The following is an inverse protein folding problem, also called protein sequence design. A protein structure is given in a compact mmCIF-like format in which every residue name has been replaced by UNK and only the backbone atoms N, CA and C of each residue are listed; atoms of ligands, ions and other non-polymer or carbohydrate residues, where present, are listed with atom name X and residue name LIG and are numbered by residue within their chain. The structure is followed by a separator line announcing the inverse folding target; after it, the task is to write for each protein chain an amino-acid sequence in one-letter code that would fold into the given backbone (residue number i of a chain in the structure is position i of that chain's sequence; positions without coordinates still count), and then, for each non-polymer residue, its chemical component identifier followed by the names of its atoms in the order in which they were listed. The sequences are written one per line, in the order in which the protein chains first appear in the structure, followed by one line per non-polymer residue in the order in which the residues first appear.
data_IF_983819635620
#
_entry.id   IF_983819635620
#
_cell.length_a   1.000
_cell.length_b   1.000
_cell.length_c   1.000
_cell.angle_alpha   90.00
_cell.angle_beta   90.00
_cell.angle_gamma   90.00
#
_symmetry.space_group_name_H-M   'P 1'
#
loop_
_entity.id
_entity.type
_entity.pdbx_description
1 polymer ?
#
# COMPACT_ATOMS: atom_id res chain seq x y z
N UNK A 1 5.50 7.88 15.81
CA UNK A 1 5.02 8.67 16.37
C UNK A 1 3.55 8.46 17.31
N UNK A 2 2.80 8.86 18.18
CA UNK A 2 1.41 8.12 18.61
C UNK A 2 0.57 8.21 17.46
N UNK A 3 -0.77 7.20 17.37
CA UNK A 3 -1.40 7.00 16.17
C UNK A 3 -3.04 7.72 16.83
N UNK A 4 -3.11 7.68 18.06
CA UNK A 4 -4.14 8.14 18.55
C UNK A 4 -4.41 9.89 18.04
N UNK A 5 -5.13 10.39 17.53
CA UNK A 5 -5.98 11.79 17.30
C UNK A 5 -5.08 11.79 15.65
N UNK A 6 -4.11 11.26 14.87
CA UNK A 6 -3.84 11.52 13.67
C UNK A 6 -4.74 11.49 12.61
N UNK A 7 -4.73 12.36 11.53
CA UNK A 7 -5.52 11.48 10.25
C UNK A 7 -4.73 10.89 9.37
N UNK A 8 -4.89 9.67 8.89
CA UNK A 8 -4.51 9.04 7.89
C UNK A 8 -4.79 8.99 6.55
N UNK A 9 -4.63 8.67 5.70
CA UNK A 9 -5.00 8.03 3.87
C UNK A 9 -4.58 6.69 3.82
N UNK A 10 -5.31 5.82 3.24
CA UNK A 10 -4.91 4.95 2.68
C UNK A 10 -5.32 4.71 1.42
N UNK A 11 -4.58 4.17 0.77
CA UNK A 11 -5.43 3.98 -0.93
C UNK A 11 -5.43 2.44 -1.27
N UNK A 12 -6.22 1.95 -1.84
CA UNK A 12 -7.09 0.75 -2.01
C UNK A 12 -7.10 0.16 -0.93
N UNK A 13 -8.25 0.53 -0.15
CA UNK A 13 -8.68 0.45 1.24
C UNK A 13 -10.17 -0.08 1.26
N UNK A 14 -11.05 -0.65 0.16
CA UNK A 14 -12.02 -0.59 -0.02
C UNK A 14 -11.73 -2.33 0.63
N UNK A 15 -10.71 -3.17 0.35
CA UNK A 15 -10.50 -4.59 0.69
C UNK A 15 -9.10 -4.77 0.97
N UNK A 16 -8.68 -5.93 1.48
CA UNK A 16 -7.89 -6.43 1.58
C UNK A 16 -6.74 -6.31 2.62
N UNK A 17 -5.33 -5.92 2.55
CA UNK A 17 -4.25 -5.46 3.12
C UNK A 17 -4.91 -3.71 3.50
N UNK A 18 -5.38 -2.57 2.48
CA UNK A 18 -5.69 -1.19 3.05
C UNK A 18 -6.74 -1.64 3.85
N UNK A 19 -7.56 -2.17 3.78
CA UNK A 19 -9.07 -2.44 5.01
C UNK A 19 -8.43 -2.89 6.11
N UNK A 20 -7.60 -3.84 6.26
CA UNK A 20 -7.67 -4.55 7.55
C UNK A 20 -6.35 -3.17 8.43
N UNK A 21 -5.61 -2.59 7.63
CA UNK A 21 -4.40 -1.76 8.03
C UNK A 21 -5.69 -0.36 8.90
N UNK A 22 -7.06 0.26 7.80
CA UNK A 22 -7.83 1.20 8.20
C UNK A 22 -8.45 0.43 9.61
N UNK A 23 -8.62 -0.74 9.45
CA UNK A 23 -9.33 -1.13 10.56
C UNK A 23 -8.55 -0.74 12.00
N UNK A 24 -7.24 -1.19 11.44
CA UNK A 24 -5.89 -1.25 12.85
C UNK A 24 -6.04 -0.06 13.54
N UNK A 25 -5.48 1.09 12.36
CA UNK A 25 -5.54 2.49 12.29
C UNK A 25 -6.39 2.71 13.74
N UNK A 26 -8.08 2.99 13.04
CA UNK A 26 -9.41 3.36 13.90
C UNK A 26 -9.42 2.62 14.94
N UNK A 27 -9.16 1.45 15.14
CA UNK A 27 -8.86 0.51 16.57
C UNK A 27 -7.95 1.57 17.66
N UNK A 28 -6.85 1.95 16.72
CA UNK A 28 -5.44 2.58 17.54
C UNK A 28 -5.98 4.05 18.15
N UNK A 29 -7.08 4.88 17.29
CA UNK A 29 -7.54 5.90 17.75
C UNK A 29 -7.39 6.79 16.54
N UNK A 30 -6.97 6.14 15.09
CA UNK A 30 -6.68 7.31 14.32
C UNK A 30 -7.55 7.59 13.24
N UNK A 31 -7.94 8.91 12.93
CA UNK A 31 -9.24 8.81 12.00
C UNK A 31 -8.54 8.39 10.53
N UNK A 32 -9.53 8.05 9.48
CA UNK A 32 -8.92 7.08 8.57
C UNK A 32 -9.89 7.65 7.53
N UNK A 33 -9.16 8.31 6.20
CA UNK A 33 -9.51 8.24 4.85
C UNK A 33 -9.36 6.65 3.88
N UNK A 34 -10.19 6.12 3.85
CA UNK A 34 -10.13 5.28 2.50
C UNK A 34 -10.31 5.62 1.07
N UNK A 35 -9.26 5.64 0.13
CA UNK A 35 -9.41 5.87 -0.86
C UNK A 35 -9.14 4.81 -1.64
N UNK A 36 -10.58 4.33 -2.38
CA UNK A 36 -10.38 3.79 -3.40
C UNK A 36 -11.41 3.91 -4.90
N UNK A 37 -11.56 3.06 -6.12
CA UNK A 37 -12.55 3.57 -7.02
C UNK A 37 -13.95 3.55 -6.27
N UNK A 38 -14.63 4.41 -7.09
CA UNK A 38 -15.86 4.20 -6.92
C UNK A 38 -16.95 2.69 -6.84
N UNK A 39 -16.37 2.08 -8.15
CA UNK A 39 -17.15 0.31 -7.89
C UNK A 39 -16.54 -0.51 -6.42
N UNK A 40 -15.67 -0.15 -6.02
CA UNK A 40 -15.38 -1.22 -4.77
C UNK A 40 -16.58 -0.82 -3.58
N UNK A 41 -16.12 -1.98 -2.48
CA UNK A 41 -16.98 -1.59 -1.29
C UNK A 41 -16.25 -0.50 -0.30
N UNK A 42 -15.61 0.42 -0.70
CA UNK A 42 -14.93 1.38 0.36
C UNK A 42 -16.08 1.92 1.30
N UNK A 43 -17.04 2.49 0.76
CA UNK A 43 -18.13 3.29 1.06
C UNK A 43 -18.77 2.59 2.81
N UNK A 44 -19.62 1.15 2.00
CA UNK A 44 -20.07 0.52 3.23
C UNK A 44 -18.92 -0.54 4.20
N UNK A 45 -17.52 -0.36 3.77
CA UNK A 45 -16.57 -0.91 4.70
C UNK A 45 -16.05 0.22 5.82
N UNK A 46 -16.02 1.73 5.16
CA UNK A 46 -16.24 2.87 6.13
C UNK A 46 -17.51 3.01 6.64
N UNK A 47 -18.67 2.63 6.41
CA UNK A 47 -19.56 2.85 7.29
C UNK A 47 -19.82 2.03 8.59
N UNK A 48 -19.15 0.40 8.63
CA UNK A 48 -18.96 -0.26 9.20
C UNK A 48 -17.92 -0.66 10.32
N UNK A 49 -16.94 0.28 9.54
CA UNK A 49 -15.84 0.58 10.60
C UNK A 49 -16.14 2.08 11.57
N UNK A 50 -16.87 3.12 11.17
CA UNK A 50 -17.69 4.14 12.23
C UNK A 50 -16.93 5.32 11.72
N UNK A 51 -17.29 6.42 12.68
CA UNK A 51 -17.52 7.95 12.62
C UNK A 51 -15.73 7.89 11.98
N UNK A 52 -14.84 7.27 12.54
CA UNK A 52 -13.36 7.72 12.28
C UNK A 52 -13.21 7.25 10.53
N UNK A 53 -13.70 7.12 10.14
CA UNK A 53 -13.38 6.44 8.91
C UNK A 53 -14.30 7.38 7.95
N UNK A 54 -14.07 7.49 7.08
CA UNK A 54 -14.60 7.99 5.80
C UNK A 54 -14.03 7.75 4.48
N UNK A 55 -15.10 7.02 3.62
CA UNK A 55 -14.58 6.92 2.24
C UNK A 55 -14.33 8.26 1.08
N UNK A 56 -13.30 8.25 0.59
CA UNK A 56 -13.33 9.38 -0.91
C UNK A 56 -12.99 8.07 -2.19
N UNK A 57 -14.27 8.22 -3.02
CA UNK A 57 -13.96 7.58 -4.15
C UNK A 57 -12.54 8.25 -5.05
N UNK A 58 -11.62 7.72 -5.03
CA UNK A 58 -10.87 8.26 -6.27
C UNK A 58 -10.15 6.94 -6.78
N UNK A 59 -9.22 7.42 -8.15
CA UNK A 59 -7.86 6.94 -8.81
C UNK A 59 -6.77 7.35 -8.02
N UNK A 60 -6.16 6.77 -7.84
CA UNK A 60 -4.53 7.31 -7.30
C UNK A 60 -4.23 8.27 -8.31
N UNK A 61 -3.80 8.30 -9.72
CA UNK A 61 -3.73 8.65 -10.67
C UNK A 61 -4.35 10.60 -10.94
N UNK A 62 -5.44 9.70 -10.60
CA UNK A 62 -5.97 11.52 -10.76
C UNK A 62 -5.54 12.80 -9.67
N UNK A 63 -5.30 13.72 -10.08
CA UNK A 63 -4.28 14.78 -9.00
C UNK A 63 -5.61 15.45 -8.13
N UNK A 64 -6.63 15.97 -8.92
CA UNK A 64 -8.08 16.67 -8.46
C UNK A 64 -8.74 15.54 -7.52
N UNK A 65 -8.67 14.28 -7.59
CA UNK A 65 -9.50 13.33 -6.45
C UNK A 65 -8.46 13.22 -5.64
N UNK A 66 -7.25 13.20 -6.14
CA UNK A 66 -6.59 12.53 -4.29
C UNK A 66 -6.30 14.00 -3.66
N UNK A 67 -6.67 15.25 -4.01
CA UNK A 67 -6.73 16.24 -3.15
C UNK A 67 -8.04 16.80 -2.30
N UNK A 68 -9.17 15.92 -3.04
CA UNK A 68 -10.17 15.67 -2.34
C UNK A 68 -9.99 15.19 -1.08
N UNK A 69 -9.57 13.34 -1.39
CA UNK A 69 -9.17 12.71 -0.22
C UNK A 69 -8.10 13.11 0.47
N UNK A 70 -7.07 14.03 0.27
CA UNK A 70 -6.48 14.74 1.23
C UNK A 70 -7.00 15.89 2.13
N UNK A 71 -7.57 16.76 1.78
CA UNK A 71 -8.60 17.82 2.38
C UNK A 71 -9.52 17.08 3.15
N UNK A 72 -10.31 15.96 2.74
CA UNK A 72 -11.22 15.28 3.27
C UNK A 72 -10.10 14.79 5.10
N UNK A 73 -9.17 14.25 4.50
CA UNK A 73 -7.95 13.87 5.87
C UNK A 73 -7.48 15.09 6.67
N UNK A 74 -7.45 16.25 6.25
CA UNK A 74 -7.27 17.76 7.16
C UNK A 74 -8.49 17.97 7.75
N UNK A 75 -9.32 17.62 7.53
CA UNK A 75 -10.64 18.30 8.27
C UNK A 75 -10.53 16.72 9.29
N UNK A 76 -10.56 16.27 9.45
CA UNK A 76 -10.46 15.18 10.36
C UNK A 76 -9.59 14.77 11.59
N UNK A 77 -8.38 15.65 11.05
CA UNK A 77 -7.53 16.09 12.14
C UNK A 77 -5.75 16.46 11.20
N UNK A 78 -4.79 16.43 11.95
CA UNK A 78 -3.10 16.17 11.12
C UNK A 78 -3.32 15.24 10.83
N UNK A 79 -3.34 15.36 8.92
CA UNK A 79 -2.19 14.37 7.87
C UNK A 79 -1.24 14.14 8.44
N UNK A 80 -0.45 13.10 9.29
CA UNK A 80 0.63 12.45 9.65
C UNK A 80 1.15 11.48 8.72
N UNK A 81 -0.18 10.72 8.28
CA UNK A 81 0.22 8.95 7.70
C UNK A 81 -0.13 9.18 6.48
N UNK A 82 0.70 7.96 5.39
CA UNK A 82 0.04 8.07 4.25
C UNK A 82 0.42 6.42 4.23
N UNK A 83 -0.28 5.47 4.02
CA UNK A 83 -0.18 4.06 3.58
C UNK A 83 -1.00 4.10 1.75
N UNK A 84 0.12 3.24 1.00
CA UNK A 84 -0.27 3.08 -0.39
C UNK A 84 -0.54 1.60 -0.12
N UNK A 85 -1.52 1.13 -0.62
CA UNK A 85 -1.53 -0.30 -0.83
C UNK A 85 -2.60 -0.34 -1.92
N UNK A 86 -3.10 0.80 -2.88
CA UNK A 86 -3.32 0.50 -4.40
C UNK A 86 -2.37 -0.43 -5.31
N UNK A 87 -3.34 -0.92 -5.73
CA UNK A 87 -2.53 -1.72 -7.17
C UNK A 87 -3.21 -2.94 -7.38
N UNK A 88 -2.86 -3.64 -8.12
CA UNK A 88 -3.23 -4.30 -9.92
C UNK A 88 -2.41 -5.57 -9.94
N UNK A 89 -2.64 -6.59 -10.20
CA UNK A 89 -1.69 -7.84 -10.96
C UNK A 89 -2.59 -8.26 -11.99
N UNK A 90 -1.58 -7.99 -13.07
CA UNK A 90 -2.24 -8.70 -14.17
C UNK A 90 -1.73 -9.02 -15.28
N UNK A 91 -1.57 -10.50 -14.56
CA UNK A 91 -0.34 -11.51 -15.03
C UNK A 91 -0.26 -11.50 -16.96
N UNK A 92 0.73 -11.18 -17.34
CA UNK A 92 0.97 -11.25 -19.06
C UNK A 92 2.02 -11.42 -19.02
N UNK A 93 2.84 -12.33 -20.21
CA UNK A 93 3.83 -12.75 -20.82
C UNK A 93 4.36 -11.58 -21.31
N UNK A 94 5.63 -11.52 -22.15
CA UNK A 94 5.98 -10.67 -23.03
C UNK A 94 5.69 -11.23 -24.28
N UNK A 95 5.49 -12.42 -24.45
CA UNK A 95 5.34 -12.91 -25.68
C UNK A 95 4.08 -13.97 -25.13
N UNK A 96 2.83 -13.92 -26.22
CA UNK A 96 1.65 -14.51 -26.44
C UNK A 96 1.18 -15.48 -27.35
N UNK A 97 1.22 -16.45 -27.76
CA UNK A 97 1.08 -17.06 -29.15
C UNK A 97 1.86 -16.77 -30.38
N UNK A 98 2.82 -16.33 -30.02
CA UNK A 98 3.81 -16.12 -31.11
C UNK A 98 3.80 -14.48 -31.51
N UNK A 99 3.12 -13.32 -30.39
CA UNK A 99 2.86 -11.99 -30.79
C UNK A 99 2.96 -11.28 -29.47
N UNK A 100 3.67 -10.06 -29.36
CA UNK A 100 4.03 -9.24 -28.49
C UNK A 100 2.97 -8.73 -27.53
N UNK A 101 2.96 -8.64 -26.29
CA UNK A 101 1.93 -8.18 -25.23
C UNK A 101 1.69 -6.64 -26.02
N UNK A 102 0.68 -6.50 -25.55
CA UNK A 102 0.03 -4.66 -26.01
C UNK A 102 1.32 -4.21 -24.67
N UNK A 103 1.93 -3.10 -25.12
CA UNK A 103 1.92 -2.14 -24.15
C UNK A 103 1.46 -1.44 -23.39
N UNK A 104 0.06 -1.00 -23.68
CA UNK A 104 -0.87 -0.58 -23.22
C UNK A 104 -1.25 -1.16 -21.38
N UNK A 105 -0.59 -2.57 -21.70
CA UNK A 105 -0.94 -3.18 -20.27
C UNK A 105 -0.20 -3.30 -18.93
N UNK A 106 1.65 -3.22 -20.03
CA UNK A 106 2.32 -2.83 -19.04
C UNK A 106 2.11 -1.56 -18.37
N UNK A 107 1.90 -0.73 -19.65
CA UNK A 107 1.80 1.19 -19.31
C UNK A 107 0.64 1.26 -17.98
N UNK A 108 -0.57 0.07 -18.19
CA UNK A 108 -1.57 -0.03 -16.95
C UNK A 108 -0.85 -0.31 -15.65
N UNK A 109 -0.25 -1.23 -15.58
CA UNK A 109 0.24 -1.47 -14.33
C UNK A 109 1.04 -0.74 -13.62
N UNK A 110 1.93 0.05 -14.11
CA UNK A 110 3.02 0.75 -13.40
C UNK A 110 2.69 2.17 -13.69
N UNK A 111 1.58 2.76 -14.69
CA UNK A 111 0.76 3.43 -14.04
C UNK A 111 0.04 3.82 -12.86
N UNK A 112 -0.53 3.13 -12.24
CA UNK A 112 -1.86 2.74 -11.13
C UNK A 112 -0.53 2.53 -9.92
N UNK A 113 0.23 1.26 -10.01
CA UNK A 113 0.90 1.24 -9.27
C UNK A 113 2.27 1.76 -8.66
N UNK A 114 3.19 2.67 -9.78
CA UNK A 114 4.38 3.09 -9.15
C UNK A 114 3.87 4.72 -9.38
N UNK A 115 3.01 5.22 -10.34
CA UNK A 115 2.92 6.21 -10.89
C UNK A 115 1.91 7.23 -9.88
N UNK A 116 0.84 6.57 -9.50
CA UNK A 116 0.08 6.60 -8.87
C UNK A 116 -0.10 6.78 -7.24
N UNK A 117 1.13 5.56 -6.59
CA UNK A 117 2.01 5.75 -5.55
C UNK A 117 2.30 7.08 -5.05
N UNK A 118 3.20 7.93 -6.19
CA UNK A 118 4.15 9.01 -6.01
C UNK A 118 3.20 10.18 -6.40
N UNK A 119 2.27 9.79 -7.25
CA UNK A 119 1.00 10.81 -7.22
C UNK A 119 0.85 11.51 -5.53
N UNK A 120 -0.11 9.73 -4.90
CA UNK A 120 -0.22 10.43 -3.61
C UNK A 120 0.67 10.74 -2.63
N UNK A 121 1.87 10.51 -2.99
CA UNK A 121 3.04 10.62 -2.21
C UNK A 121 3.39 12.28 -2.34
N UNK A 122 3.94 12.64 -3.58
CA UNK A 122 4.00 14.19 -3.33
C UNK A 122 2.80 15.56 -3.21
N UNK A 123 1.42 15.03 -3.09
CA UNK A 123 0.70 15.63 -2.74
C UNK A 123 0.22 15.75 -1.51
N UNK A 124 0.53 14.16 -0.69
CA UNK A 124 0.37 14.44 0.88
C UNK A 124 1.94 14.94 1.63
N UNK A 125 2.56 15.35 0.78
CA UNK A 125 4.12 15.67 1.51
C UNK A 125 3.79 16.93 1.43
N UNK A 126 3.42 17.95 0.34
CA UNK A 126 3.18 19.10 0.26
C UNK A 126 2.46 19.68 1.46
N UNK A 127 1.24 18.80 2.27
CA UNK A 127 0.28 18.85 3.10
C UNK A 127 0.85 18.47 4.80
N UNK A 128 1.55 17.39 4.88
CA UNK A 128 2.67 16.76 5.73
C UNK A 128 3.58 18.18 6.43
N UNK A 129 4.09 18.95 5.38
CA UNK A 129 5.74 19.57 5.51
C UNK A 129 4.71 21.05 6.66
N UNK A 130 3.62 21.80 6.32
CA UNK A 130 2.81 22.61 6.73
C UNK A 130 2.32 22.55 8.18
N UNK A 131 2.15 21.08 8.78
CA UNK A 131 1.67 20.84 10.05
C UNK A 131 3.06 20.50 11.22
N UNK A 132 2.78 21.48 12.25
CA UNK A 132 3.56 20.78 13.58
C UNK A 132 4.50 19.96 13.80
N UNK A 133 5.65 19.62 13.78
CA UNK A 133 6.09 18.29 13.97
C UNK A 133 5.59 17.84 15.69
N UNK A 134 5.26 16.64 15.98
CA UNK A 134 5.40 16.16 16.94
C UNK A 134 6.38 15.45 17.37
N UNK A 135 6.74 15.95 18.52
CA UNK A 135 8.58 14.90 18.96
C UNK A 135 9.45 15.47 17.45
N UNK A 136 9.69 14.65 17.29
CA UNK A 136 11.06 14.51 16.31
C UNK A 136 10.56 14.15 14.71
N UNK A 137 9.12 14.27 14.68
CA UNK A 137 8.55 14.11 13.30
C UNK A 137 7.34 14.82 12.94
N UNK A 138 6.94 14.89 11.96
CA UNK A 138 5.83 15.53 11.44
C UNK A 138 4.91 13.91 10.81
N UNK A 139 5.40 13.32 9.80
CA UNK A 139 4.73 12.30 9.82
C UNK A 139 5.33 10.95 9.28
N UNK A 140 4.55 9.82 8.90
CA UNK A 140 5.52 8.55 7.75
C UNK A 140 4.63 8.11 6.32
N UNK A 141 5.15 8.19 5.79
CA UNK A 141 4.71 7.09 4.32
C UNK A 141 5.18 5.82 4.48
N UNK A 142 3.93 4.90 4.56
CA UNK A 142 4.42 3.64 4.24
C UNK A 142 4.01 2.91 2.84
N UNK A 143 4.55 2.78 1.99
CA UNK A 143 4.24 2.03 0.29
C UNK A 143 4.62 0.60 0.65
N UNK A 144 3.69 -0.15 0.18
CA UNK A 144 3.18 -1.09 -0.56
C UNK A 144 4.35 -2.00 -1.82
N UNK A 145 5.07 -2.35 -1.54
CA UNK A 145 5.91 -2.95 -2.88
C UNK A 145 5.07 -4.54 -2.69
N UNK A 146 5.82 -5.96 -2.94
CA UNK A 146 5.96 -6.84 -2.91
C UNK A 146 7.41 -7.42 -3.08
N UNK A 147 7.28 -8.98 -2.60
CA UNK A 147 8.39 -10.16 -2.69
C UNK A 147 8.06 -10.05 -4.61
N UNK A 148 7.50 -10.12 -5.45
CA UNK A 148 7.66 -9.45 -7.01
C UNK A 148 8.79 -9.26 -6.99
N UNK A 149 8.97 -7.70 -6.40
CA UNK A 149 10.08 -7.05 -6.51
C UNK A 149 11.34 -7.27 -6.45
N UNK A 150 11.72 -8.31 -6.15
CA UNK A 150 13.10 -9.25 -5.80
C UNK A 150 12.81 -10.58 -6.41
N UNK A 151 11.91 -11.23 -6.17
CA UNK A 151 11.59 -12.23 -7.02
C UNK A 151 10.38 -12.99 -7.94
N UNK A 152 10.35 -12.06 -9.15
CA UNK A 152 9.23 -11.97 -9.83
C UNK A 152 8.89 -13.49 -10.64
N UNK A 153 7.79 -13.82 -11.06
CA UNK A 153 7.78 -14.81 -11.37
C UNK A 153 7.47 -15.02 -13.27
N UNK A 154 6.71 -15.90 -13.86
CA UNK A 154 6.86 -15.50 -14.98
C UNK A 154 5.42 -15.37 -15.45
N UNK A 155 5.02 -14.19 -16.49
CA UNK A 155 3.89 -13.51 -16.57
C UNK A 155 3.92 -12.02 -15.43
N UNK A 156 4.77 -11.85 -14.69
CA UNK A 156 4.92 -10.64 -13.65
C UNK A 156 5.87 -9.59 -14.24
N UNK A 157 6.30 -9.20 -15.40
CA UNK A 157 7.35 -8.35 -15.64
C UNK A 157 6.88 -6.65 -15.37
N UNK A 158 5.28 -6.65 -15.85
CA UNK A 158 4.83 -4.71 -15.06
C UNK A 158 4.69 -4.91 -14.16
N UNK A 159 4.23 -5.97 -13.34
CA UNK A 159 4.42 -6.09 -12.00
C UNK A 159 5.07 -5.81 -11.13
N UNK A 160 6.46 -6.49 -11.61
CA UNK A 160 7.42 -6.97 -10.54
C UNK A 160 7.98 -5.52 -10.96
N UNK A 161 8.10 -5.08 -12.10
CA UNK A 161 8.94 -3.41 -12.60
C UNK A 161 8.12 -2.43 -11.88
N UNK A 162 6.88 -2.58 -11.48
CA UNK A 162 5.71 -1.30 -10.98
C UNK A 162 6.41 -1.31 -9.08
N UNK A 163 6.37 -2.58 -8.55
CA UNK A 163 7.02 -2.98 -7.10
C UNK A 163 8.59 -2.70 -7.29
N UNK A 164 9.00 -3.02 -7.71
CA UNK A 164 10.65 -2.74 -7.78
C UNK A 164 10.92 -1.43 -7.94
N UNK A 165 10.24 -0.59 -8.80
CA UNK A 165 10.01 0.93 -8.53
C UNK A 165 9.58 1.46 -7.51
N UNK A 166 8.63 0.58 -6.94
CA UNK A 166 8.19 1.24 -5.31
C UNK A 166 8.86 0.88 -4.25
N UNK A 167 9.64 0.14 -4.53
CA UNK A 167 11.13 -0.19 -3.47
C UNK A 167 11.73 0.65 -3.52
N UNK A 168 12.36 1.04 -5.27
CA UNK A 168 13.52 1.64 -5.48
C UNK A 168 13.59 3.13 -4.74
N UNK A 169 11.60 3.79 -4.84
CA UNK A 169 12.05 5.10 -4.67
C UNK A 169 11.98 5.15 -2.99
N UNK A 170 12.07 4.68 -2.16
CA UNK A 170 12.26 4.56 -0.95
C UNK A 170 13.19 5.09 -0.06
N UNK A 171 14.24 4.54 -0.57
CA UNK A 171 15.35 5.49 0.30
C UNK A 171 15.61 6.87 -0.60
N UNK A 172 15.79 7.13 -1.78
CA UNK A 172 15.42 8.25 -2.15
C UNK A 172 14.46 9.47 -1.40
N UNK A 173 13.26 9.02 -1.20
CA UNK A 173 11.81 9.79 -0.65
C UNK A 173 12.61 9.97 0.55
N UNK A 174 13.04 8.91 1.49
CA UNK A 174 13.27 9.22 2.99
C UNK A 174 14.58 9.87 3.16
N UNK A 175 15.44 10.25 1.99
CA UNK A 175 16.42 11.12 1.98
C UNK A 175 16.16 12.66 1.77
N UNK A 176 15.18 12.54 0.72
CA UNK A 176 14.62 14.46 0.44
C UNK A 176 13.30 14.57 1.26
N UNK A 177 13.05 13.44 2.12
CA UNK A 177 12.05 14.06 2.83
C UNK A 177 12.31 14.16 4.50
N UNK A 178 14.03 14.12 4.47
CA UNK A 178 14.09 13.88 6.39
C UNK A 178 14.14 15.71 6.45
N UNK A 179 14.18 16.36 5.64
CA UNK A 179 14.85 17.85 6.16
C UNK A 179 12.84 18.63 6.48
N UNK A 180 12.02 17.54 6.25
CA UNK A 180 10.60 17.80 6.75
C UNK A 180 9.94 16.99 8.02
N UNK A 181 11.35 15.86 8.29
CA UNK A 181 10.57 15.09 9.46
C UNK A 181 9.49 14.28 8.98
N UNK A 182 9.65 13.61 7.80
CA UNK A 182 8.88 12.71 7.49
C UNK A 182 10.00 11.43 6.89
N UNK A 183 9.13 10.33 7.35
CA UNK A 183 9.90 9.03 7.74
C UNK A 183 8.83 8.79 6.06
N UNK A 184 9.90 7.39 5.14
CA UNK A 184 9.55 6.74 4.21
C UNK A 184 9.83 5.45 4.26
N UNK A 185 9.31 4.49 4.40
CA UNK A 185 9.28 2.57 4.43
C UNK A 185 8.14 2.02 3.76
N UNK A 186 8.94 1.10 2.77
CA UNK A 186 8.21 0.08 1.87
C UNK A 186 7.93 -1.37 2.91
N UNK A 187 6.93 -1.75 2.87
CA UNK A 187 6.49 -3.08 2.80
C UNK A 187 6.60 -4.00 1.85
N UNK A 188 7.36 -4.96 1.67
CA UNK A 188 7.10 -6.05 0.73
C UNK A 188 6.50 -7.16 1.09
N UNK A 189 5.53 -7.62 0.77
CA UNK A 189 4.11 -8.78 1.52
C UNK A 189 4.77 -9.68 0.43
N UNK A 190 4.60 -10.99 1.03
CA UNK A 190 4.58 -12.57 0.05
C UNK A 190 3.19 -12.35 -0.27
N UNK A 191 2.79 -14.12 -0.24
CA UNK A 191 1.62 -14.21 -0.57
C UNK A 191 0.17 -14.24 0.42
N UNK A 192 -0.59 -12.71 0.59
CA UNK A 192 -1.60 -13.37 1.45
C UNK A 192 -2.56 -13.18 1.20
N UNK A 193 -3.50 -13.22 2.10
CA UNK A 193 -5.47 -13.55 1.95
C UNK A 193 -5.87 -12.26 1.45
N UNK A 194 -5.78 -12.14 -0.08
CA UNK A 194 -6.52 -10.98 -0.59
C UNK A 194 -7.61 -11.04 -1.54
N UNK A 195 -8.31 -10.27 -1.45
CA UNK A 195 -9.35 -10.35 -3.02
C UNK A 195 -8.98 -10.52 -4.06
N UNK A 196 -7.24 -9.91 -4.08
CA UNK A 196 -6.42 -10.81 -5.71
C UNK A 196 -5.82 -12.03 -5.90
N UNK A 197 -6.16 -12.67 -4.53
CA UNK A 197 -6.15 -14.20 -4.52
C UNK A 197 -7.13 -15.09 -4.55
N UNK A 198 -8.52 -14.15 -3.94
CA UNK A 198 -9.80 -14.85 -3.34
C UNK A 198 -10.27 -15.31 -4.90
N UNK A 199 -10.26 -14.84 -6.20
CA UNK A 199 -10.10 -15.66 -7.70
C UNK A 199 -9.77 -17.32 -7.36
N UNK A 200 -9.20 -17.71 -7.36
CA UNK A 200 -7.79 -18.70 -7.70
C UNK A 200 -8.97 -19.90 -6.51
N UNK A 201 -9.13 -20.86 -7.24
CA UNK A 201 -9.01 -22.33 -6.65
C UNK A 201 -8.88 -22.28 -5.20
N UNK A 202 -9.28 -23.11 -4.58
CA UNK A 202 -8.90 -23.53 -2.88
C UNK A 202 -7.31 -24.09 -2.73
N UNK A 203 -7.48 -24.93 -3.76
CA UNK A 203 -6.55 -26.16 -4.14
C UNK A 203 -5.08 -25.32 -4.45
N UNK A 204 -5.63 -24.32 -5.30
CA UNK A 204 -4.40 -23.29 -5.68
C UNK A 204 -4.08 -22.79 -4.74
N UNK A 205 -4.82 -21.96 -3.45
CA UNK A 205 -4.11 -21.13 -2.84
C UNK A 205 -3.76 -21.80 -1.44
N UNK A 206 -4.12 -23.10 -1.28
CA UNK A 206 -3.57 -23.72 -0.03
C UNK A 206 -2.09 -23.90 -0.57
N UNK A 207 -1.86 -24.73 -2.04
CA UNK A 207 -0.76 -25.11 -2.85
C UNK A 207 -0.03 -23.52 -2.76
N UNK A 208 -0.09 -22.18 -2.43
CA UNK A 208 0.64 -21.11 -2.81
C UNK A 208 1.29 -20.75 -0.96
N UNK A 209 0.39 -21.29 -0.16
CA UNK A 209 0.40 -21.11 1.42
C UNK A 209 1.35 -22.45 2.12
N UNK A 210 1.58 -23.45 1.26
CA UNK A 210 2.39 -24.88 1.61
C UNK A 210 3.65 -24.05 0.88
N UNK A 211 4.11 -23.31 0.01
CA UNK A 211 5.26 -22.62 -0.62
C UNK A 211 6.03 -21.95 0.56
N UNK A 212 5.05 -21.22 1.53
CA UNK A 212 5.41 -20.48 2.41
C UNK A 212 6.41 -21.34 3.74
N UNK A 213 8.03 -21.19 3.43
CA UNK A 213 8.15 -21.98 4.50
C UNK A 213 8.49 -21.64 6.06
N UNK A 214 7.66 -21.08 6.61
CA UNK A 214 6.86 -20.93 7.96
C UNK A 214 6.50 -19.46 8.25
N UNK A 215 5.27 -18.91 8.56
CA UNK A 215 4.34 -20.90 9.01
C UNK A 215 4.07 -20.80 7.51
N UNK A 216 3.63 -22.11 7.46
CA UNK A 216 3.26 -22.54 6.09
C UNK A 216 1.86 -22.04 6.13
N UNK A 217 1.25 -21.11 5.57
CA UNK A 217 0.24 -20.49 5.04
C UNK A 217 0.33 -19.17 4.45
N UNK A 218 -0.97 -18.69 4.08
CA UNK A 218 -0.67 -17.38 3.35
C UNK A 218 -1.01 -16.20 4.44
N UNK A 219 -0.27 -15.24 4.35
CA UNK A 219 -0.48 -14.59 5.31
C UNK A 219 -1.60 -13.79 5.62
N UNK A 220 -2.15 -13.46 6.56
CA UNK A 220 -3.34 -12.54 7.02
C UNK A 220 -3.14 -11.07 6.73
N UNK A 221 -4.36 -10.49 6.54
CA UNK A 221 -3.96 -9.17 6.24
C UNK A 221 -3.92 -8.30 7.24
N UNK A 222 -4.17 -8.61 9.14
CA UNK A 222 -4.06 -7.91 10.12
C UNK A 222 -2.70 -8.11 10.45
N UNK A 223 -1.75 -9.34 9.74
CA UNK A 223 -0.64 -9.51 10.36
C UNK A 223 0.21 -8.23 9.47
N UNK A 224 -0.08 -7.50 7.80
CA UNK A 224 0.58 -6.61 7.69
C UNK A 224 0.37 -5.65 8.03
N UNK A 225 -1.27 -4.88 8.82
CA UNK A 225 -1.58 -4.35 9.33
C UNK A 225 -0.92 -4.00 10.66
N UNK A 226 -0.46 -5.16 11.50
CA UNK A 226 0.28 -4.90 12.77
C UNK A 226 1.77 -4.44 12.60
N UNK A 227 2.37 -4.86 11.42
CA UNK A 227 3.87 -4.37 10.80
C UNK A 227 3.41 -2.86 10.41
N UNK A 228 2.50 -2.08 9.78
CA UNK A 228 2.08 -0.91 9.20
C UNK A 228 2.47 0.17 10.99
N UNK A 229 1.62 -0.44 11.39
CA UNK A 229 0.80 0.22 13.08
C UNK A 229 2.40 0.09 13.73
N UNK A 230 3.62 -1.03 13.65
CA UNK A 230 4.38 -0.83 14.43
C UNK A 230 5.72 0.19 13.90
N UNK A 231 5.48 0.47 12.43
CA UNK A 231 6.08 1.18 11.56
C UNK A 231 6.13 2.93 12.02
N UNK A 232 4.86 2.93 12.14
CA UNK A 232 4.01 4.21 12.64
C UNK A 232 4.62 4.65 13.44
N UNK A 233 4.95 3.40 14.84
CA UNK A 233 5.10 3.50 16.09
C UNK A 233 6.86 3.67 16.60
N UNK A 234 7.48 3.28 15.70
CA UNK A 234 9.07 3.15 15.71
C UNK A 234 9.98 4.23 14.76
N UNK A 235 10.26 5.23 14.66
CA UNK A 235 10.83 6.33 14.31
C UNK A 235 12.08 5.97 13.87
N UNK A 236 12.92 4.97 14.45
CA UNK A 236 13.73 4.91 14.28
C UNK A 236 14.19 4.05 12.83
N UNK A 237 12.95 3.77 12.13
CA UNK A 237 12.37 2.62 10.88
C UNK A 237 12.42 3.37 9.72
N UNK A 238 13.23 4.38 9.23
CA UNK A 238 13.55 4.83 7.99
C UNK A 238 14.11 4.49 6.45
N UNK A 239 13.59 5.13 5.61
CA UNK A 239 14.33 4.89 4.08
C UNK A 239 14.68 3.07 3.86
N UNK A 240 13.83 2.05 4.39
CA UNK A 240 14.43 0.65 4.67
C UNK A 240 12.74 -0.07 4.14
N UNK A 241 13.20 -1.33 3.20
CA UNK A 241 11.98 -1.98 2.07
C UNK A 241 11.84 -3.35 3.40
N UNK A 242 11.18 -3.71 4.03
CA UNK A 242 10.81 -4.45 5.06
C UNK A 242 10.08 -6.23 4.44
N UNK A 243 10.35 -6.45 3.91
CA UNK A 243 9.73 -8.74 3.68
C UNK A 243 8.76 -8.69 4.47
N UNK A 244 7.66 -8.85 4.55
CA UNK A 244 6.77 -9.59 5.63
C UNK A 244 6.49 -10.78 3.97
N UNK A 245 6.74 -12.37 4.53
CA UNK A 245 6.75 -12.83 3.46
C UNK A 245 6.69 -14.68 4.08
N UNK A 246 7.24 -14.71 5.05
CA UNK A 246 7.38 -15.95 6.00
C UNK A 246 9.02 -16.67 5.38
N UNK A 247 9.48 -15.99 4.97
CA UNK A 247 10.79 -16.37 4.14
C UNK A 247 10.62 -17.14 3.05
N UNK A 248 9.59 -17.27 2.27
CA UNK A 248 9.48 -17.34 0.89
C UNK A 248 9.83 -16.61 -0.15
N UNK A 249 10.83 -17.45 -1.20
CA UNK A 249 11.58 -17.04 -2.46
C UNK A 249 10.67 -17.73 -3.63
N UNK A 250 10.05 -16.94 -4.19
CA UNK A 250 8.76 -17.35 -5.01
C UNK A 250 10.02 -17.92 -6.38
N UNK A 251 9.37 -19.12 -6.50
CA UNK A 251 9.75 -20.00 -7.87
C UNK A 251 9.35 -19.79 -8.98
N UNK A 252 10.18 -20.06 -10.20
CA UNK A 252 9.53 -19.14 -11.24
C UNK A 252 8.82 -19.47 -11.70
N UNK A 253 7.42 -20.32 -11.75
CA UNK A 253 6.77 -20.77 -12.02
C UNK A 253 5.58 -21.37 -11.08
#
# INVERSE_FOLDING_TARGET
MKIEGISAVITGAGSGLGLATAKTLVAAGANVVIIDLPSSNGAAEAEAIGPKAVFVAADVRDEAQVHIALDAAQEMGPLRLVVNCAGIATPNRVLRKGEATALADFERVVSINLIGSFNVIRLAVERMAKIDPVGEERGVIINTASVAAFDGQVGQVAYAASKAGVAGMTLPLARDLAQFLIRVVTIAPGTFETPMLAGLPEEARKSLGDQVPHPSRLGKPEEYAALVKHLVENPMINGETIRIDGAIRMAPR
#
